data_IF_472427007653
#
_entry.id   IF_472427007653
#
_cell.length_a   1.000
_cell.length_b   1.000
_cell.length_c   1.000
_cell.angle_alpha   90.00
_cell.angle_beta   90.00
_cell.angle_gamma   90.00
#
_symmetry.space_group_name_H-M   'P 1'
#
loop_
_entity.id
_entity.type
_entity.pdbx_description
1 polymer ?
#
# COMPACT_ATOMS: atom_id res chain seq x y z
N UNK A 1 -13.20 -19.88 -7.25
CA UNK A 1 -13.06 -20.00 -5.98
C UNK A 1 -12.54 -17.93 -6.40
N UNK A 2 -12.83 -17.37 -5.04
CA UNK A 2 -12.73 -16.08 -4.90
C UNK A 2 -10.71 -15.47 -5.41
N UNK A 3 -10.78 -14.35 -5.91
CA UNK A 3 -8.96 -14.44 -6.27
C UNK A 3 -8.99 -13.72 -4.82
N UNK A 4 -6.98 -14.05 -4.58
CA UNK A 4 -6.81 -13.81 -3.13
C UNK A 4 -5.79 -12.57 -2.82
N UNK A 5 -6.38 -11.52 -2.31
CA UNK A 5 -5.59 -10.23 -2.05
C UNK A 5 -4.41 -10.00 -0.73
N UNK A 6 -3.28 -9.86 -1.14
CA UNK A 6 -2.52 -9.59 0.20
C UNK A 6 -2.53 -8.23 0.35
N UNK A 7 -2.85 -7.48 1.49
CA UNK A 7 -2.46 -6.07 1.89
C UNK A 7 -1.79 -6.23 3.22
N UNK A 8 -0.75 -5.28 2.41
CA UNK A 8 0.37 -5.23 3.52
C UNK A 8 0.30 -4.02 4.25
N UNK A 9 0.59 -3.58 5.49
CA UNK A 9 0.19 -2.84 6.60
C UNK A 9 -1.59 -2.75 6.82
N UNK A 10 -2.24 -3.88 6.61
CA UNK A 10 -3.41 -3.36 6.30
C UNK A 10 -4.50 -3.59 7.02
N UNK A 11 -3.94 -3.12 8.60
CA UNK A 11 -4.87 -3.22 9.72
C UNK A 11 -5.46 -1.92 9.84
N UNK A 12 -4.81 -0.46 9.38
CA UNK A 12 -5.61 0.80 9.51
C UNK A 12 -5.71 1.33 8.42
N UNK A 13 -5.63 2.78 8.48
CA UNK A 13 -5.55 4.04 7.45
C UNK A 13 -6.08 3.05 5.98
N UNK A 14 -5.35 3.95 5.04
CA UNK A 14 -5.48 3.17 3.62
C UNK A 14 -5.49 1.79 3.60
N UNK A 15 -4.70 1.22 4.06
CA UNK A 15 -4.81 -0.44 4.13
C UNK A 15 -6.01 -1.04 4.64
N UNK A 16 -6.28 -0.71 5.46
CA UNK A 16 -7.67 -1.07 6.09
C UNK A 16 -9.14 -0.66 4.70
N UNK A 17 -9.16 0.60 4.71
CA UNK A 17 -10.11 1.19 3.65
C UNK A 17 -10.34 0.28 2.59
N UNK A 18 -8.78 -0.11 2.18
CA UNK A 18 -8.80 -0.84 0.50
C UNK A 18 -9.40 -2.72 1.02
N UNK A 19 -8.99 -3.33 2.27
CA UNK A 19 -9.35 -4.48 2.72
C UNK A 19 -11.07 -4.48 2.79
N UNK A 20 -11.80 -3.35 3.69
CA UNK A 20 -12.55 -3.57 3.48
C UNK A 20 -13.34 -3.36 2.04
N UNK A 21 -12.70 -2.37 1.38
CA UNK A 21 -13.62 -2.67 -0.52
C UNK A 21 -13.62 -3.57 -0.95
N UNK A 22 -12.59 -4.23 -1.18
CA UNK A 22 -11.91 -5.83 -1.58
C UNK A 22 -12.98 -6.76 -0.84
N UNK A 23 -13.27 -6.67 0.33
CA UNK A 23 -14.02 -7.96 0.65
C UNK A 23 -15.50 -7.78 0.11
N UNK A 24 -15.95 -6.30 0.35
CA UNK A 24 -17.16 -6.05 -0.32
C UNK A 24 -17.56 -6.61 -1.49
N UNK A 25 -16.25 -7.03 -2.32
CA UNK A 25 -16.22 -6.88 -3.70
C UNK A 25 -15.82 -8.30 -4.17
N UNK A 26 -16.10 -9.35 -2.91
CA UNK A 26 -15.81 -10.82 -3.23
C UNK A 26 -14.14 -11.50 -3.23
N UNK A 27 -13.50 -10.22 -2.79
CA UNK A 27 -12.43 -10.82 -2.73
C UNK A 27 -12.01 -11.70 -1.49
N UNK A 28 -10.79 -12.54 -1.66
CA UNK A 28 -10.30 -13.20 -0.18
C UNK A 28 -8.93 -12.74 0.17
N UNK A 29 -9.65 -11.60 1.87
CA UNK A 29 -7.99 -11.01 2.19
C UNK A 29 -7.67 -11.55 3.17
N UNK A 30 -5.97 -11.27 2.69
CA UNK A 30 -5.25 -11.45 3.60
C UNK A 30 -4.47 -9.66 3.91
N UNK A 31 -4.95 -9.94 5.57
CA UNK A 31 -4.20 -8.57 5.89
C UNK A 31 -2.92 -8.83 6.74
N UNK A 32 -2.16 -8.44 6.28
CA UNK A 32 -0.33 -7.93 6.85
C UNK A 32 -0.53 -6.96 8.00
N UNK A 33 0.06 -7.21 9.37
CA UNK A 33 0.33 -6.16 10.21
C UNK A 33 1.72 -6.36 10.32
N UNK A 34 2.44 -5.95 11.41
CA UNK A 34 3.17 -5.88 12.21
C UNK A 34 3.05 -5.63 13.68
N UNK A 35 2.22 -4.29 13.83
CA UNK A 35 2.09 -4.30 15.91
C UNK A 35 0.72 -4.11 16.37
N UNK A 36 -0.16 -3.76 14.92
CA UNK A 36 -1.88 -3.36 14.97
C UNK A 36 -2.56 -4.91 15.08
N UNK A 37 -1.97 -5.43 15.87
CA UNK A 37 -2.54 -6.81 16.34
C UNK A 37 -4.43 -6.69 17.13
N UNK A 38 -4.69 -5.60 17.49
CA UNK A 38 -5.78 -5.42 18.30
C UNK A 38 -7.02 -4.90 16.96
N UNK A 39 -6.26 -3.74 16.12
CA UNK A 39 -7.10 -3.60 15.61
C UNK A 39 -7.13 -4.77 13.85
N UNK A 40 -6.23 -5.31 13.58
CA UNK A 40 -6.06 -6.67 12.69
C UNK A 40 -7.33 -7.27 13.11
N UNK A 41 -6.88 -7.88 14.45
CA UNK A 41 -8.28 -8.77 14.77
C UNK A 41 -9.71 -8.30 15.02
N UNK A 42 -9.91 -6.77 15.25
CA UNK A 42 -11.08 -6.16 15.21
C UNK A 42 -11.55 -5.94 13.42
N UNK A 43 -10.77 -5.78 12.95
CA UNK A 43 -10.91 -5.55 10.88
C UNK A 43 -11.30 -7.09 10.57
N UNK A 44 -10.69 -8.22 10.83
CA UNK A 44 -10.81 -9.71 10.78
C UNK A 44 -12.60 -10.09 11.12
N UNK A 45 -12.80 -9.68 12.55
CA UNK A 45 -14.48 -9.86 12.61
C UNK A 45 -15.28 -9.00 12.19
N UNK A 46 -15.05 -7.76 11.64
CA UNK A 46 -16.02 -6.72 11.03
C UNK A 46 -16.32 -7.37 9.21
N UNK A 47 -14.88 -7.97 9.01
CA UNK A 47 -14.92 -7.99 7.20
C UNK A 47 -16.06 -9.57 7.39
N UNK A 48 -15.77 -11.14 8.49
CA UNK A 48 -16.55 -12.12 8.37
C UNK A 48 -18.05 -11.55 8.23
N UNK A 49 -18.34 -10.67 9.48
CA UNK A 49 -19.52 -10.24 9.75
C UNK A 49 -20.51 -9.81 8.76
N UNK A 50 -19.84 -8.84 7.76
CA UNK A 50 -20.32 -8.29 6.87
C UNK A 50 -19.96 -8.97 5.61
N UNK A 51 -19.50 -9.63 5.46
CA UNK A 51 -19.54 -10.03 3.65
C UNK A 51 -18.79 -11.75 3.40
N UNK A 52 -19.19 -12.45 2.76
CA UNK A 52 -19.22 -13.84 2.30
C UNK A 52 -17.44 -14.11 1.50
N UNK A 53 -16.60 -14.04 2.44
CA UNK A 53 -15.14 -13.66 2.12
C UNK A 53 -14.40 -14.77 3.15
N UNK A 54 -13.85 -15.58 2.68
CA UNK A 54 -13.16 -15.68 3.52
C UNK A 54 -11.65 -14.47 4.14
N UNK A 55 -11.18 -14.25 5.05
CA UNK A 55 -9.96 -13.42 5.96
C UNK A 55 -9.66 -14.09 6.46
N UNK A 56 -8.03 -13.57 6.52
CA UNK A 56 -7.06 -14.16 7.65
C UNK A 56 -6.05 -13.04 7.93
N UNK A 57 -5.54 -12.58 8.78
CA UNK A 57 -4.65 -11.93 9.93
C UNK A 57 -3.76 -12.33 9.92
N UNK A 58 -2.50 -11.66 8.95
CA UNK A 58 -1.21 -12.79 9.28
C UNK A 58 -0.36 -11.59 9.92
N UNK A 59 0.55 -11.90 11.21
CA UNK A 59 1.64 -10.85 11.59
C UNK A 59 3.14 -11.52 10.86
N UNK A 60 3.60 -10.08 10.17
CA UNK A 60 5.01 -10.22 10.03
C UNK A 60 5.62 -9.31 9.70
N UNK A 61 6.74 -8.82 9.71
CA UNK A 61 7.98 -7.64 9.25
C UNK A 61 7.96 -7.80 7.97
N UNK A 62 7.73 -7.03 7.23
CA UNK A 62 7.97 -6.89 5.43
C UNK A 62 9.62 -6.71 5.25
N UNK A 63 10.11 -6.13 5.95
CA UNK A 63 11.42 -5.87 5.80
C UNK A 63 11.84 -6.89 6.24
N UNK A 64 11.93 -7.97 6.61
CA UNK A 64 12.36 -9.78 7.00
C UNK A 64 11.96 -10.59 5.91
N UNK A 65 13.09 -11.07 4.63
CA UNK A 65 12.89 -11.64 4.10
C UNK A 65 12.52 -12.93 4.46
N UNK A 66 12.61 -13.59 5.50
CA UNK A 66 12.37 -14.94 6.33
C UNK A 66 10.89 -14.58 6.84
N UNK A 67 10.63 -13.42 7.05
CA UNK A 67 9.18 -13.43 7.44
C UNK A 67 8.07 -13.51 6.72
N UNK A 68 8.43 -12.90 5.41
CA UNK A 68 8.07 -12.95 4.25
C UNK A 68 7.50 -14.50 3.54
N UNK A 69 8.28 -15.26 3.56
CA UNK A 69 8.49 -16.28 3.30
C UNK A 69 7.51 -17.69 3.98
N UNK A 70 7.84 -17.00 5.38
CA UNK A 70 6.64 -18.10 6.01
C UNK A 70 5.35 -17.39 5.79
N UNK A 71 5.01 -16.10 5.77
CA UNK A 71 3.91 -15.38 5.34
C UNK A 71 3.12 -16.32 4.34
N UNK A 72 3.82 -15.60 3.15
CA UNK A 72 3.51 -16.35 1.72
C UNK A 72 3.37 -17.92 2.15
N UNK A 73 4.38 -18.52 2.23
CA UNK A 73 4.13 -20.59 2.20
C UNK A 73 2.78 -20.54 3.35
N UNK A 74 2.55 -19.67 4.11
CA UNK A 74 1.17 -19.71 5.20
C UNK A 74 0.04 -19.52 3.82
N UNK A 75 -0.04 -18.36 3.46
CA UNK A 75 -1.25 -18.61 2.02
C UNK A 75 -1.33 -19.33 1.08
N UNK A 76 -0.21 -19.82 0.45
CA UNK A 76 0.29 -20.89 -0.60
C UNK A 76 -0.52 -22.35 0.19
N UNK A 77 -0.18 -22.49 1.25
CA UNK A 77 -0.95 -23.95 1.96
C UNK A 77 -2.30 -24.04 2.49
N UNK A 78 -2.90 -22.59 2.47
CA UNK A 78 -3.85 -22.45 3.04
C UNK A 78 -4.98 -22.28 2.25
N UNK A 79 -4.55 -21.21 0.95
CA UNK A 79 -5.75 -20.62 -0.35
C UNK A 79 -5.01 -21.12 -1.62
N UNK A 80 -3.91 -21.59 -1.53
CA UNK A 80 -3.03 -21.54 -3.24
C UNK A 80 -2.24 -20.74 -3.63
N UNK A 81 -2.08 -19.58 -3.05
CA UNK A 81 -1.44 -18.76 -3.39
C UNK A 81 -1.95 -16.64 -3.22
N UNK A 82 -1.43 -16.36 -3.80
CA UNK A 82 -1.94 -14.46 -3.66
C UNK A 82 -1.72 -14.04 -5.30
N UNK A 83 -3.17 -13.33 -5.67
CA UNK A 83 -2.96 -13.49 -7.16
C UNK A 83 -2.77 -12.01 -7.18
N UNK A 84 -3.24 -10.71 -6.01
CA UNK A 84 -3.32 -9.20 -6.24
C UNK A 84 -2.44 -9.44 -4.83
N UNK A 85 -1.44 -8.11 -4.89
CA UNK A 85 -0.97 -7.90 -3.90
C UNK A 85 -1.10 -6.43 -4.32
N UNK A 86 -0.64 -6.02 -2.71
CA UNK A 86 -1.08 -4.42 -2.34
C UNK A 86 -0.01 -4.20 -1.50
N UNK A 87 1.09 -3.57 -1.85
CA UNK A 87 2.17 -3.16 -1.17
C UNK A 87 1.73 -1.79 -0.32
N UNK A 88 1.02 -1.67 0.37
CA UNK A 88 0.81 -0.53 1.41
C UNK A 88 1.69 -0.47 2.66
N UNK A 89 2.41 -0.84 3.35
CA UNK A 89 2.51 -0.96 4.99
C UNK A 89 3.96 -0.12 4.26
N UNK A 90 3.98 0.98 5.41
CA UNK A 90 5.32 1.80 5.26
C UNK A 90 5.54 2.45 6.50
N UNK A 91 6.26 3.35 6.81
CA UNK A 91 7.08 3.90 7.99
C UNK A 91 7.23 5.54 7.80
N UNK A 92 7.07 6.48 8.12
CA UNK A 92 7.40 7.68 8.37
C UNK A 92 8.07 8.03 9.73
N UNK A 93 9.42 8.22 9.91
CA UNK A 93 10.06 8.15 10.43
C UNK A 93 10.36 10.11 10.93
N UNK A 94 9.68 10.38 10.64
CA UNK A 94 9.62 12.27 10.60
C UNK A 94 10.56 13.01 11.62
N UNK A 95 11.79 13.69 11.09
CA UNK A 95 12.85 14.40 12.29
C UNK A 95 13.09 15.88 11.06
N UNK A 96 13.69 16.79 12.79
CA UNK A 96 14.82 17.14 11.66
C UNK A 96 15.80 17.47 10.80
N UNK A 97 16.60 17.75 9.41
CA UNK A 97 17.06 16.78 9.08
C UNK A 97 18.40 16.78 9.72
N UNK A 98 18.80 18.07 10.47
CA UNK A 98 20.38 17.81 11.09
C UNK A 98 19.80 16.94 12.86
N UNK A 99 19.08 16.00 12.80
CA UNK A 99 18.49 15.19 13.81
C UNK A 99 18.65 13.61 13.03
N UNK A 100 18.07 13.92 11.78
CA UNK A 100 17.80 12.71 11.24
C UNK A 100 19.10 11.92 11.39
N UNK A 101 18.71 10.43 11.58
CA UNK A 101 20.41 9.30 11.33
C UNK A 101 20.24 8.20 10.59
N UNK A 102 21.21 7.97 10.17
CA UNK A 102 21.38 6.89 8.71
C UNK A 102 20.55 5.41 9.40
N UNK A 103 20.38 5.78 10.56
CA UNK A 103 19.59 4.57 10.89
C UNK A 103 17.69 4.59 10.82
N UNK A 104 17.35 5.82 11.03
CA UNK A 104 16.37 6.02 10.56
C UNK A 104 16.30 6.24 9.45
N UNK A 105 17.02 6.94 8.44
CA UNK A 105 16.46 6.61 7.01
C UNK A 105 17.17 5.07 6.36
N UNK A 106 17.86 4.44 6.98
CA UNK A 106 17.73 2.63 6.65
C UNK A 106 16.16 2.33 6.85
N UNK A 107 16.04 2.09 8.06
CA UNK A 107 15.02 1.69 8.45
C UNK A 107 13.70 1.74 7.94
N UNK A 108 13.39 3.12 7.18
CA UNK A 108 12.56 3.69 6.44
C UNK A 108 12.79 3.15 5.06
N UNK A 109 13.97 3.05 4.37
CA UNK A 109 14.09 2.10 2.81
C UNK A 109 13.86 0.53 3.14
N UNK A 110 14.35 0.24 4.33
CA UNK A 110 14.05 -1.45 4.77
C UNK A 110 12.52 -1.56 4.26
N UNK A 111 11.57 -0.80 5.30
CA UNK A 111 9.98 -1.53 5.11
C UNK A 111 9.54 -0.99 4.42
N UNK A 112 9.91 0.37 3.39
CA UNK A 112 8.64 0.82 2.35
C UNK A 112 9.16 0.87 1.09
N UNK A 113 10.33 0.19 0.60
CA UNK A 113 11.45 -0.09 -0.56
C UNK A 113 11.48 -1.67 -0.53
N UNK A 114 12.09 -2.19 0.72
CA UNK A 114 12.71 -3.63 0.94
C UNK A 114 11.91 -4.92 0.82
N UNK A 115 10.24 -4.37 1.70
CA UNK A 115 9.64 -4.74 2.12
C UNK A 115 8.63 -4.92 0.84
N UNK A 116 8.32 -3.91 -0.15
CA UNK A 116 7.88 -4.23 -1.22
C UNK A 116 8.30 -5.09 -2.04
N UNK A 117 9.79 -4.87 -1.90
CA UNK A 117 10.29 -5.61 -3.51
C UNK A 117 10.56 -7.54 -2.67
N UNK A 118 10.59 -8.00 -1.34
CA UNK A 118 10.56 -8.95 -0.45
C UNK A 118 8.77 -9.31 -0.87
N UNK A 119 7.37 -8.95 -0.57
CA UNK A 119 6.57 -9.44 -0.93
C UNK A 119 6.46 -9.82 -2.67
N UNK A 120 7.02 -8.26 -3.35
CA UNK A 120 6.53 -8.75 -4.67
C UNK A 120 7.67 -10.42 -5.55
N UNK A 121 8.75 -10.21 -4.78
CA UNK A 121 9.27 -11.34 -5.09
C UNK A 121 9.01 -12.16 -4.69
N UNK A 122 8.08 -12.65 -3.68
CA UNK A 122 8.38 -14.06 -3.01
C UNK A 122 6.45 -14.63 -3.49
N UNK A 123 5.44 -13.45 -4.00
CA UNK A 123 4.35 -13.52 -4.90
C UNK A 123 4.69 -13.88 -6.42
N UNK A 124 5.55 -13.66 -6.88
CA UNK A 124 5.54 -13.35 -8.25
C UNK A 124 5.57 -14.74 -9.23
N UNK A 125 6.17 -16.06 -8.84
CA UNK A 125 6.17 -17.49 -9.21
C UNK A 125 4.58 -17.62 -9.49
N UNK A 126 3.51 -17.32 -8.39
CA UNK A 126 2.44 -18.15 -8.13
C UNK A 126 1.92 -17.19 -9.57
N UNK A 127 1.75 -16.41 -9.55
CA UNK A 127 1.27 -14.81 -10.89
C UNK A 127 1.77 -15.50 -12.06
N UNK A 128 2.98 -15.69 -12.29
CA UNK A 128 3.59 -15.93 -13.32
C UNK A 128 2.81 -17.42 -13.83
N UNK A 129 2.61 -18.73 -13.11
CA UNK A 129 2.46 -19.80 -13.54
C UNK A 129 1.19 -20.52 -13.37
N UNK A 130 0.22 -18.94 -13.06
CA UNK A 130 -1.26 -18.87 -13.40
C UNK A 130 -1.44 -18.21 -14.87
N UNK A 131 -0.72 -17.51 -15.56
CA UNK A 131 -0.83 -15.90 -16.37
C UNK A 131 -1.44 -15.01 -15.60
N UNK A 132 -1.75 -14.79 -14.49
CA UNK A 132 -2.37 -13.79 -13.84
C UNK A 132 -1.72 -12.84 -12.38
N UNK A 133 -1.73 -11.78 -12.50
CA UNK A 133 -1.17 -11.37 -11.52
C UNK A 133 -1.40 -9.75 -11.12
N UNK A 134 -1.56 -8.93 -10.18
CA UNK A 134 -1.57 -7.54 -9.75
C UNK A 134 -0.89 -7.18 -8.79
N UNK A 135 0.00 -6.43 -9.04
CA UNK A 135 0.73 -5.95 -7.96
C UNK A 135 -0.24 -4.35 -7.68
N UNK A 136 -0.07 -3.59 -6.98
CA UNK A 136 -0.20 -2.22 -6.83
C UNK A 136 0.79 -1.56 -5.19
N UNK A 137 1.20 -1.08 -5.76
CA UNK A 137 2.33 -0.22 -4.67
C UNK A 137 1.76 0.80 -4.23
N UNK A 138 1.78 1.18 -3.15
CA UNK A 138 0.86 2.55 -2.28
C UNK A 138 2.24 3.81 -2.22
N UNK A 139 2.70 4.61 -3.54
CA UNK A 139 3.85 5.62 -3.35
C UNK A 139 3.19 6.99 -2.50
N UNK A 140 3.37 8.05 -2.77
CA UNK A 140 2.92 9.10 -2.07
C UNK A 140 3.31 10.33 -3.60
N UNK A 141 2.55 11.07 -3.37
CA UNK A 141 2.82 12.35 -4.35
C UNK A 141 4.46 13.30 -3.98
N UNK A 142 4.54 13.05 -2.74
CA UNK A 142 5.63 12.87 -2.26
C UNK A 142 7.23 12.41 -2.87
N UNK A 143 6.51 11.14 -3.58
CA UNK A 143 7.49 10.61 -4.33
C UNK A 143 7.87 11.02 -6.12
N UNK A 144 7.16 11.70 -5.78
CA UNK A 144 7.18 12.48 -7.35
C UNK A 144 7.79 14.28 -7.40
N UNK A 145 7.11 14.86 -6.92
CA UNK A 145 7.15 16.42 -6.55
C UNK A 145 7.04 17.38 -5.49
N UNK A 146 6.19 16.53 -4.30
CA UNK A 146 6.25 17.24 -3.21
C UNK A 146 7.26 16.84 -2.35
N UNK A 147 7.27 17.98 -1.32
CA UNK A 147 9.07 17.98 -0.75
C UNK A 147 8.22 18.41 0.83
N UNK A 148 8.95 17.67 1.84
CA UNK A 148 8.73 18.03 3.80
C UNK A 148 9.67 18.08 3.96
N UNK A 149 10.36 18.99 4.54
CA UNK A 149 11.37 18.96 4.76
C UNK A 149 12.29 17.92 6.08
N UNK A 150 11.17 17.44 6.67
CA UNK A 150 11.46 16.94 8.03
C UNK A 150 11.05 14.84 7.80
N UNK A 151 10.49 14.68 5.90
CA UNK A 151 10.54 13.58 5.66
C UNK A 151 11.26 13.31 4.51
N UNK A 152 12.82 13.85 4.75
CA UNK A 152 13.58 13.42 3.10
C UNK A 152 13.59 11.91 2.98
N UNK A 153 13.83 10.66 4.38
CA UNK A 153 13.56 9.70 3.61
C UNK A 153 12.25 8.68 3.16
N UNK A 154 11.44 9.33 3.70
CA UNK A 154 10.11 9.13 3.39
C UNK A 154 9.87 9.77 1.63
N UNK A 155 10.02 10.52 1.63
CA UNK A 155 10.68 11.04 -0.25
C UNK A 155 10.88 10.40 -0.74
N UNK A 156 12.36 9.94 -0.57
CA UNK A 156 13.24 9.17 -1.17
C UNK A 156 12.41 8.08 -1.62
N UNK A 157 12.37 7.37 -0.02
CA UNK A 157 11.51 5.91 -0.33
C UNK A 157 10.18 5.40 -0.87
N UNK A 158 9.98 6.71 -1.23
CA UNK A 158 8.52 6.70 -2.24
C UNK A 158 8.61 7.27 -3.62
N UNK A 159 9.61 8.00 -3.95
CA UNK A 159 10.38 7.83 -5.43
C UNK A 159 11.00 6.74 -5.80
N UNK A 160 11.88 5.75 -4.90
CA UNK A 160 12.32 4.45 -5.23
C UNK A 160 11.23 3.72 -5.50
N UNK A 161 9.76 3.65 -4.67
CA UNK A 161 9.06 2.58 -4.82
C UNK A 161 8.18 2.95 -6.50
N UNK A 162 8.52 3.94 -6.96
CA UNK A 162 8.05 4.41 -8.13
C UNK A 162 8.56 3.52 -9.24
N UNK A 163 10.22 3.94 -8.87
CA UNK A 163 11.07 3.54 -10.05
C UNK A 163 10.81 1.63 -9.70
N UNK A 164 10.63 1.15 -8.63
CA UNK A 164 10.69 -0.18 -8.46
C UNK A 164 9.32 -0.78 -9.14
N UNK A 165 8.33 -0.17 -9.54
CA UNK A 165 6.87 0.04 -9.54
C UNK A 165 7.46 0.07 -11.66
N UNK A 166 8.28 0.60 -12.39
CA UNK A 166 8.63 0.22 -13.53
C UNK A 166 9.23 -1.10 -13.98
N UNK A 167 10.29 -1.28 -12.81
CA UNK A 167 10.59 -2.61 -13.25
C UNK A 167 10.40 -3.41 -12.85
N UNK A 168 9.59 -3.18 -12.12
CA UNK A 168 8.87 -4.92 -11.90
C UNK A 168 7.59 -4.88 -13.01
N UNK A 169 7.08 -3.85 -13.28
CA UNK A 169 6.30 -4.50 -14.83
C UNK A 169 6.94 -4.60 -16.12
N UNK A 170 8.28 -4.07 -16.39
CA UNK A 170 8.89 -4.34 -17.10
C UNK A 170 9.12 -6.05 -17.08
N UNK A 171 9.49 -6.40 -16.10
CA UNK A 171 10.04 -7.75 -15.68
C UNK A 171 9.34 -8.95 -15.63
N UNK A 172 7.79 -8.75 -15.23
CA UNK A 172 6.92 -9.62 -14.87
C UNK A 172 5.71 -9.59 -15.92
N UNK A 173 5.76 -8.93 -17.15
CA UNK A 173 5.24 -8.50 -18.43
C UNK A 173 5.16 -9.90 -18.89
N UNK A 174 3.97 -10.26 -19.72
CA UNK A 174 2.90 -9.95 -20.17
C UNK A 174 2.00 -10.12 -18.72
N UNK A 175 2.06 -11.43 -17.94
CA UNK A 175 1.03 -11.68 -17.23
C UNK A 175 0.72 -11.03 -16.16
N UNK A 176 1.55 -10.00 -15.41
CA UNK A 176 1.44 -9.17 -14.42
C UNK A 176 1.46 -8.08 -14.03
N UNK A 177 0.37 -7.43 -14.34
CA UNK A 177 0.52 -5.64 -14.63
C UNK A 177 1.09 -5.31 -13.45
N UNK A 178 1.74 -4.20 -13.04
CA UNK A 178 2.37 -3.40 -11.41
C UNK A 178 1.96 -1.98 -12.18
N UNK A 179 1.40 -1.54 -10.92
CA UNK A 179 1.17 -0.14 -10.80
C UNK A 179 1.16 0.61 -9.20
N UNK A 180 1.41 1.56 -9.48
CA UNK A 180 1.69 2.70 -8.34
C UNK A 180 0.43 3.61 -8.38
N UNK A 181 0.10 3.80 -6.93
CA UNK A 181 -1.12 5.01 -6.60
C UNK A 181 0.04 5.93 -5.57
N UNK A 182 -0.05 7.32 -6.14
CA UNK A 182 0.70 8.24 -5.39
C UNK A 182 -0.61 9.17 -4.73
N UNK A 183 -0.77 8.68 -3.17
CA UNK A 183 -1.60 9.17 -2.74
C UNK A 183 -1.60 11.16 -2.22
N UNK A 184 -2.13 11.72 -2.30
CA UNK A 184 -1.86 13.33 -1.66
C UNK A 184 -2.06 13.28 -0.59
N UNK A 185 -2.22 14.34 0.12
CA UNK A 185 -3.05 14.34 1.82
C UNK A 185 -4.22 13.59 2.20
N UNK A 186 -4.51 12.42 2.47
CA UNK A 186 -5.73 11.32 2.40
C UNK A 186 -5.54 11.41 4.31
N UNK A 187 -7.08 12.20 4.48
CA UNK A 187 -7.59 11.98 6.00
C UNK A 187 -7.63 10.83 7.12
N UNK A 188 -6.73 10.22 6.57
CA UNK A 188 -6.93 8.82 7.99
C UNK A 188 -6.74 9.47 9.47
N UNK A 189 -7.08 8.52 10.60
CA UNK A 189 -7.41 9.07 11.98
C UNK A 189 -5.96 9.32 11.94
N UNK A 190 -5.17 8.73 12.19
CA UNK A 190 -3.46 8.83 11.97
C UNK A 190 -3.13 10.77 11.90
N UNK A 191 -3.22 10.36 10.81
CA UNK A 191 -2.94 11.85 10.19
C UNK A 191 -3.44 12.99 10.53
N UNK A 192 -4.85 13.37 10.62
CA UNK A 192 -5.50 13.98 11.30
C UNK A 192 -5.16 14.14 12.84
N UNK A 193 -5.04 13.04 13.84
CA UNK A 193 -4.67 13.08 15.32
C UNK A 193 -3.19 13.74 15.11
N UNK A 194 -2.28 13.42 14.28
CA UNK A 194 -1.09 14.22 13.95
C UNK A 194 -0.37 15.30 14.08
N UNK A 195 -1.23 15.99 13.63
CA UNK A 195 -1.51 18.02 13.71
C UNK A 195 -2.38 18.67 13.95
N UNK A 196 -1.60 20.20 14.39
CA UNK A 196 -2.70 21.03 14.57
C UNK A 196 -3.45 21.45 13.37
N UNK A 197 -4.37 21.96 14.34
CA UNK A 197 -5.46 22.89 12.94
C UNK A 197 -5.08 23.87 11.93
N UNK A 198 -4.09 24.30 12.68
CA UNK A 198 -3.47 25.47 11.71
C UNK A 198 -2.84 24.73 10.29
N UNK A 199 -1.69 23.83 10.60
CA UNK A 199 -1.49 22.76 9.71
C UNK A 199 -2.18 22.07 8.57
N UNK A 200 -3.59 21.75 9.64
CA UNK A 200 -4.60 21.14 8.91
C UNK A 200 -5.29 21.71 7.97
N UNK A 201 -5.19 23.12 8.52
CA UNK A 201 -6.14 24.02 7.31
C UNK A 201 -5.43 24.79 6.36
N UNK A 202 -3.95 24.39 6.78
CA UNK A 202 -3.00 25.25 5.60
C UNK A 202 -3.04 24.32 4.49
N UNK A 203 -2.62 23.02 4.65
CA UNK A 203 -2.52 21.86 3.60
C UNK A 203 -3.99 21.66 2.94
N UNK A 204 -4.96 21.89 3.59
CA UNK A 204 -6.37 21.44 3.00
C UNK A 204 -6.12 22.84 1.80
N UNK A 205 -5.71 23.92 2.01
CA UNK A 205 -5.77 25.02 1.24
C UNK A 205 -4.65 24.70 -0.17
N UNK A 206 -3.65 23.96 0.08
CA UNK A 206 -3.09 23.88 -1.00
C UNK A 206 -3.68 22.64 -2.19
N UNK A 207 -5.31 22.25 -1.76
CA UNK A 207 -5.48 20.96 -2.29
C UNK A 207 -6.92 21.73 -3.03
N UNK A 208 -6.35 21.70 -4.65
CA UNK A 208 -7.62 22.31 -5.69
C UNK A 208 -9.60 22.19 -4.69
N UNK A 209 -9.62 20.97 -4.86
CA UNK A 209 -10.78 20.50 -4.25
C UNK A 209 -11.49 20.80 -2.72
N UNK A 210 -10.39 21.64 -2.15
CA UNK A 210 -10.37 22.18 -1.19
C UNK A 210 -11.16 21.20 0.41
N UNK A 211 -10.26 19.73 0.20
CA UNK A 211 -10.70 18.84 1.26
C UNK A 211 -9.73 17.58 1.07
N UNK A 212 -9.05 16.87 2.54
CA UNK A 212 -8.27 15.61 2.03
C UNK A 212 -9.49 14.82 1.07
N UNK A 213 -8.23 13.98 0.68
CA UNK A 213 -8.71 12.55 0.18
C UNK A 213 -9.25 11.84 1.66
N UNK A 214 -10.29 10.93 1.20
CA UNK A 214 -10.52 10.00 1.74
C UNK A 214 -9.81 8.77 1.85
N UNK A 215 -9.65 7.59 2.61
CA UNK A 215 -8.90 5.88 2.38
C UNK A 215 -10.04 5.63 1.46
N UNK A 216 -11.06 5.54 1.62
CA UNK A 216 -12.18 5.01 0.65
C UNK A 216 -11.93 5.43 -1.14
N UNK A 217 -11.40 6.33 -1.34
CA UNK A 217 -11.25 7.27 -2.48
C UNK A 217 -10.08 6.37 -3.04
N UNK A 218 -9.20 5.80 -2.40
CA UNK A 218 -7.83 5.22 -2.38
C UNK A 218 -8.56 4.01 -2.62
N UNK A 219 -9.01 3.19 -1.94
CA UNK A 219 -9.74 2.09 -2.02
C UNK A 219 -10.16 1.44 -3.23
N UNK A 220 -11.00 2.84 -3.71
CA UNK A 220 -11.98 2.72 -4.89
C UNK A 220 -10.76 2.22 -6.30
N UNK A 221 -9.69 3.35 -6.20
CA UNK A 221 -8.73 3.36 -7.24
C UNK A 221 -7.99 1.77 -7.06
N UNK A 222 -7.81 1.26 -5.94
CA UNK A 222 -7.10 0.30 -6.11
C UNK A 222 -8.10 -1.38 -6.51
N UNK A 223 -9.27 -0.90 -6.18
CA UNK A 223 -10.34 -1.93 -7.03
C UNK A 223 -9.80 -2.03 -8.59
N UNK A 224 -10.32 -0.45 -8.91
CA UNK A 224 -10.05 -0.60 -9.99
C UNK A 224 -9.32 -0.71 -10.85
N UNK A 225 -7.96 -0.84 -10.28
CA UNK A 225 -6.89 -1.53 -11.42
C UNK A 225 -6.10 -2.50 -11.21
N UNK A 226 -7.17 -3.44 -10.12
CA UNK A 226 -7.12 -5.23 -10.18
C UNK A 226 -7.46 -5.77 -10.85
N UNK A 227 -8.99 -4.76 -11.23
CA UNK A 227 -10.22 -5.22 -11.92
C UNK A 227 -9.97 -5.22 -13.73
N UNK A 228 -10.54 -6.46 -14.39
CA UNK A 228 -10.15 -6.78 -15.75
C UNK A 228 -10.50 -5.54 -16.64
N UNK A 229 -11.02 -4.79 -16.28
CA UNK A 229 -11.19 -3.69 -16.95
C UNK A 229 -10.31 -2.86 -17.01
N UNK A 230 -8.81 -2.66 -16.24
CA UNK A 230 -7.77 -1.94 -16.09
C UNK A 230 -6.96 -2.94 -16.64
N UNK A 231 -6.99 -4.49 -17.31
CA UNK A 231 -6.31 -4.78 -17.92
C UNK A 231 -5.17 -4.41 -18.89
N UNK A 232 -5.05 -3.05 -20.01
CA UNK A 232 -4.48 -2.22 -20.67
C UNK A 232 -3.72 -1.14 -19.65
N UNK A 233 -4.02 -0.95 -18.21
CA UNK A 233 -3.16 -0.34 -17.58
C UNK A 233 -2.14 -0.78 -16.58
N UNK A 234 -1.11 -0.68 -17.23
CA UNK A 234 0.27 -1.47 -16.88
C UNK A 234 1.23 -0.61 -16.69
N UNK A 235 2.08 -0.61 -15.78
CA UNK A 235 3.19 0.39 -15.41
C UNK A 235 3.38 1.81 -15.50
N UNK A 236 1.90 2.21 -14.61
CA UNK A 236 1.48 4.02 -14.20
C UNK A 236 1.67 4.09 -12.92
N UNK A 237 1.81 5.49 -12.81
CA UNK A 237 2.05 5.93 -11.51
C UNK A 237 0.49 6.91 -11.51
N UNK A 238 -0.28 6.79 -11.02
CA UNK A 238 -1.63 7.45 -10.36
C UNK A 238 -1.68 8.48 -9.46
N UNK A 239 -1.71 9.19 -9.51
CA UNK A 239 -1.95 10.42 -8.76
C UNK A 239 -3.33 10.73 -7.80
N UNK A 240 -3.69 10.75 -6.63
CA UNK A 240 -4.83 10.93 -6.38
C UNK A 240 -5.02 11.73 -4.95
N UNK A 241 -4.52 13.09 -5.49
CA UNK A 241 -4.43 13.91 -4.72
C UNK A 241 -5.24 15.46 -4.38
N UNK A 242 -6.18 15.58 -5.65
CA UNK A 242 -7.49 16.53 -4.97
C UNK A 242 -6.50 17.52 -6.21
N UNK A 243 -5.96 18.04 -6.88
CA UNK A 243 -4.67 18.49 -7.43
C UNK A 243 -3.96 19.55 -6.05
N UNK A 244 -3.03 18.78 -5.44
CA UNK A 244 -2.42 19.45 -4.59
C UNK A 244 -1.59 20.28 -5.31
N UNK A 245 -1.39 21.57 -4.93
CA UNK A 245 0.12 22.66 -5.35
C UNK A 245 1.10 21.79 -4.69
N UNK A 246 2.14 21.61 -5.90
CA UNK A 246 3.46 20.79 -5.14
C UNK A 246 3.45 19.81 -5.75
N UNK A 247 2.26 19.17 -6.29
CA UNK A 247 2.65 17.97 -6.65
C UNK A 247 2.37 17.67 -8.20
N UNK A 248 3.16 18.85 -9.51
CA UNK A 248 2.99 18.94 -10.33
C UNK A 248 4.05 18.93 -11.17
#
# INVERSE_FOLDING_TARGET
MNKVVLVTGGAQGIGKAIALELAKNHYDVVINYLTSNKAAALLEVEIKKNYDVRVMIIQADVSKEEEVDAMISLIEKKWGGVDILINNAAVDLSNLFHLKTADEFRKTLDVNVVGAFNCSKRVYRHMLDQEYGRIINISSTNGINTYYPMCIDYDASKAALISLTHNLAFEYGPYINVNAIAPGFIGTDNELDGYDEEFLKEEQEKIMVNRYGKPEEVAYLVKFLISDEANFINNTIIRIDGGQKGSC
#
